data_IF_365208098719
#
_entry.id   IF_365208098719
#
_cell.length_a   1.000
_cell.length_b   1.000
_cell.length_c   1.000
_cell.angle_alpha   90.00
_cell.angle_beta   90.00
_cell.angle_gamma   90.00
#
_symmetry.space_group_name_H-M   'P 1'
#
loop_
_entity.id
_entity.type
_entity.pdbx_description
1 polymer ?
#
# COMPACT_ATOMS: atom_id res chain seq x y z
N UNK A 1 62.66 -15.26 -24.95
CA UNK A 1 61.39 -15.63 -24.33
C UNK A 1 60.73 -15.40 -22.82
N UNK A 2 60.10 -14.13 -21.94
CA UNK A 2 60.18 -14.16 -21.09
C UNK A 2 58.35 -13.65 -20.60
N UNK A 3 57.29 -14.77 -20.18
CA UNK A 3 55.98 -14.84 -20.33
C UNK A 3 55.38 -13.53 -19.52
N UNK A 4 54.92 -12.45 -19.65
CA UNK A 4 54.39 -11.59 -18.40
C UNK A 4 52.79 -12.14 -18.98
N UNK A 5 52.02 -12.51 -17.28
CA UNK A 5 50.63 -12.12 -17.74
C UNK A 5 50.17 -10.73 -16.87
N UNK A 6 49.39 -9.87 -17.78
CA UNK A 6 48.93 -8.74 -17.94
C UNK A 6 48.04 -8.96 -16.96
N UNK A 7 47.49 -8.30 -15.52
CA UNK A 7 46.40 -8.54 -14.95
C UNK A 7 45.41 -8.10 -15.10
N UNK A 8 44.34 -8.63 -15.32
CA UNK A 8 43.34 -8.09 -15.07
C UNK A 8 42.55 -7.31 -14.56
N UNK A 9 42.22 -5.98 -15.04
CA UNK A 9 41.88 -5.01 -14.55
C UNK A 9 40.04 -5.04 -14.95
N UNK A 10 39.09 -5.97 -14.63
CA UNK A 10 37.82 -5.40 -14.57
C UNK A 10 37.28 -4.45 -13.82
N UNK A 11 37.29 -3.25 -14.58
CA UNK A 11 37.02 -1.81 -13.67
C UNK A 11 35.18 -1.80 -13.67
N UNK A 12 34.23 -2.81 -13.18
CA UNK A 12 33.28 -2.56 -12.67
C UNK A 12 32.61 -2.72 -11.48
N UNK A 13 32.78 -1.72 -10.61
CA UNK A 13 32.16 -1.61 -9.30
C UNK A 13 31.90 -0.13 -8.93
N UNK A 14 31.08 0.80 -9.83
CA UNK A 14 30.85 2.07 -9.13
C UNK A 14 29.63 2.57 -9.83
N UNK A 15 28.46 1.68 -9.32
CA UNK A 15 27.08 2.26 -10.17
C UNK A 15 26.12 1.77 -8.78
N UNK A 16 26.72 1.67 -7.55
CA UNK A 16 25.88 1.14 -6.75
C UNK A 16 26.07 1.93 -5.38
N UNK A 17 25.10 2.51 -5.60
CA UNK A 17 25.13 3.79 -3.88
C UNK A 17 24.28 4.81 -3.74
N UNK A 18 23.04 5.04 -4.82
CA UNK A 18 22.23 5.72 -4.20
C UNK A 18 20.80 5.06 -3.92
N UNK A 19 21.19 4.53 -3.08
CA UNK A 19 20.76 3.65 -2.35
C UNK A 19 20.14 4.65 -1.24
N UNK A 20 18.70 4.89 -1.20
CA UNK A 20 18.35 6.33 -0.11
C UNK A 20 18.91 6.07 1.20
N UNK A 21 20.31 6.71 1.40
CA UNK A 21 20.86 6.71 2.85
C UNK A 21 19.76 6.38 4.06
N UNK A 22 18.34 7.50 3.76
CA UNK A 22 17.62 7.68 5.08
C UNK A 22 17.19 6.67 5.50
N UNK A 23 17.32 5.38 4.50
CA UNK A 23 16.15 4.09 5.03
C UNK A 23 17.24 3.59 6.36
N UNK A 24 18.33 3.83 5.91
CA UNK A 24 19.48 3.15 6.80
C UNK A 24 19.40 3.56 8.40
N UNK A 25 18.61 5.07 8.35
CA UNK A 25 19.28 5.93 9.36
C UNK A 25 17.97 7.42 9.44
N UNK A 26 16.97 7.11 9.32
CA UNK A 26 15.62 7.99 8.95
C UNK A 26 16.14 8.86 10.46
N UNK A 27 15.56 9.82 10.49
CA UNK A 27 15.32 10.98 11.57
C UNK A 27 14.50 10.66 12.60
N UNK A 28 14.54 10.49 13.22
CA UNK A 28 13.59 10.20 14.92
C UNK A 28 12.39 10.94 14.24
N UNK A 29 12.34 12.19 14.13
CA UNK A 29 10.65 11.92 13.60
C UNK A 29 10.11 11.41 12.39
N UNK A 30 10.93 10.56 11.60
CA UNK A 30 10.42 9.84 10.70
C UNK A 30 10.41 8.74 10.76
N UNK A 31 10.79 7.97 12.09
CA UNK A 31 10.74 7.38 12.61
C UNK A 31 9.51 6.47 13.98
N UNK A 32 9.51 7.89 14.42
CA UNK A 32 7.98 8.22 15.50
C UNK A 32 6.55 8.40 14.89
N UNK A 33 6.92 8.87 13.60
CA UNK A 33 5.42 8.80 12.12
C UNK A 33 5.40 7.69 12.43
N UNK A 34 6.15 6.88 11.79
CA UNK A 34 6.19 5.67 10.98
C UNK A 34 5.50 4.39 12.39
N UNK A 35 6.04 4.33 13.20
CA UNK A 35 5.85 4.03 14.95
C UNK A 35 4.33 4.60 15.01
N UNK A 36 4.21 5.11 14.98
CA UNK A 36 2.51 6.18 15.31
C UNK A 36 1.63 5.38 14.32
N UNK A 37 2.29 5.62 12.96
CA UNK A 37 0.92 4.73 11.79
C UNK A 37 0.98 3.16 12.20
N UNK A 38 1.84 2.43 12.84
CA UNK A 38 1.72 1.09 12.96
C UNK A 38 0.66 0.67 13.95
N UNK A 39 0.96 2.05 14.93
CA UNK A 39 -0.24 1.68 16.39
C UNK A 39 -1.73 1.83 15.46
N UNK A 40 -1.82 2.99 14.59
CA UNK A 40 -3.40 3.11 14.09
C UNK A 40 -3.45 1.97 13.11
N UNK A 41 -2.75 1.17 13.09
CA UNK A 41 -3.00 0.10 12.17
C UNK A 41 -2.88 -0.02 11.09
N UNK A 42 -1.61 0.62 10.53
CA UNK A 42 -1.47 0.40 9.15
C UNK A 42 -0.19 -0.74 9.21
N UNK A 43 0.13 -1.09 8.07
CA UNK A 43 1.34 -2.40 7.71
C UNK A 43 2.27 -1.19 6.65
N UNK A 44 3.28 -0.83 7.04
CA UNK A 44 4.48 -0.27 6.76
C UNK A 44 6.07 -0.98 6.38
N UNK A 45 6.06 -0.69 4.68
CA UNK A 45 7.08 -1.67 4.23
C UNK A 45 8.05 -0.25 3.75
N UNK A 46 9.39 -0.61 3.94
CA UNK A 46 10.40 0.21 3.25
C UNK A 46 10.29 -0.34 1.84
N UNK A 47 10.13 0.79 0.86
CA UNK A 47 10.84 0.93 -0.51
C UNK A 47 12.21 1.18 -0.49
N UNK A 48 13.32 1.72 -1.60
CA UNK A 48 14.27 2.26 -2.25
C UNK A 48 14.13 4.21 -1.80
N UNK A 49 13.30 4.46 -1.72
CA UNK A 49 13.02 5.74 -1.64
C UNK A 49 12.09 6.22 -0.71
N UNK A 50 11.22 5.78 -0.29
CA UNK A 50 10.08 5.70 0.90
C UNK A 50 9.76 4.63 1.73
N UNK A 51 8.67 4.82 2.86
CA UNK A 51 8.12 4.73 3.52
C UNK A 51 6.88 4.40 2.96
N UNK A 52 6.30 3.27 2.66
CA UNK A 52 4.90 2.72 2.18
C UNK A 52 4.47 2.13 3.61
N UNK A 53 2.95 2.46 4.16
CA UNK A 53 2.25 2.44 5.39
C UNK A 53 0.72 2.46 4.61
N UNK A 54 0.15 1.05 4.54
CA UNK A 54 -1.37 0.91 4.37
C UNK A 54 -1.77 0.43 5.28
N UNK A 55 -3.10 0.66 5.07
CA UNK A 55 -4.03 0.68 5.96
C UNK A 55 -4.43 -0.85 5.97
N UNK A 56 -4.56 -1.89 7.46
CA UNK A 56 -4.61 -2.98 7.55
C UNK A 56 -6.12 -3.50 7.14
N UNK A 57 -6.57 -2.61 7.82
CA UNK A 57 -8.43 -2.86 7.68
C UNK A 57 -9.02 -1.99 6.58
N UNK A 58 -9.75 -2.55 5.43
CA UNK A 58 -9.89 -1.64 4.59
C UNK A 58 -11.63 -0.99 4.90
N UNK A 59 -11.80 0.23 4.57
CA UNK A 59 -13.39 0.51 4.68
C UNK A 59 -14.02 0.09 3.26
N UNK A 60 -15.16 -0.61 3.33
CA UNK A 60 -16.14 -1.29 2.38
C UNK A 60 -16.71 -0.07 2.11
N UNK A 61 -16.75 0.35 0.66
CA UNK A 61 -17.54 1.15 -0.07
C UNK A 61 -18.59 0.29 -0.80
N UNK A 62 -20.04 0.82 -0.44
CA UNK A 62 -20.75 0.17 -1.54
C UNK A 62 -21.26 1.13 -2.66
N UNK A 63 -21.34 -0.01 -3.60
CA UNK A 63 -21.64 0.70 -5.19
C UNK A 63 -23.18 0.93 -5.60
N UNK A 64 -23.28 1.80 -6.20
CA UNK A 64 -25.03 2.06 -7.07
C UNK A 64 -25.18 0.76 -7.75
N UNK A 65 -26.56 -0.11 -7.67
CA UNK A 65 -27.03 -0.63 -8.55
C UNK A 65 -27.46 -0.27 -10.07
N UNK A 66 -26.24 -1.00 -11.04
CA UNK A 66 -26.53 -0.72 -11.92
C UNK A 66 -27.97 -1.49 -13.07
N UNK A 67 -28.93 -0.29 -13.25
CA UNK A 67 -30.27 -0.74 -13.79
C UNK A 67 -30.08 -0.33 -15.26
N UNK A 68 -30.70 -1.22 -16.14
CA UNK A 68 -31.05 -1.11 -17.55
C UNK A 68 -32.47 -1.53 -17.60
N UNK A 69 -33.30 -0.77 -19.06
CA UNK A 69 -34.63 -1.18 -19.56
C UNK A 69 -34.84 -2.40 -19.87
N UNK A 70 -33.71 -3.43 -20.36
CA UNK A 70 -33.51 -4.99 -20.12
C UNK A 70 -33.41 -5.65 -19.61
N UNK A 71 -32.63 -5.20 -18.18
CA UNK A 71 -32.09 -6.48 -17.46
C UNK A 71 -32.60 -6.16 -16.43
N UNK A 72 -33.08 -5.13 -15.49
CA UNK A 72 -33.23 -4.71 -14.39
C UNK A 72 -32.27 -4.50 -13.89
N UNK A 73 -32.15 -4.46 -12.36
CA UNK A 73 -31.26 -3.58 -11.35
C UNK A 73 -30.39 -4.67 -10.77
N UNK A 74 -28.55 -4.68 -10.98
CA UNK A 74 -27.79 -5.63 -11.08
C UNK A 74 -26.97 -4.67 -9.26
N UNK A 75 -26.54 -5.57 -8.67
CA UNK A 75 -26.21 -5.32 -8.05
C UNK A 75 -24.41 -5.66 -8.31
N UNK A 76 -23.55 -4.47 -8.32
CA UNK A 76 -21.94 -4.16 -8.45
C UNK A 76 -20.97 -4.36 -7.57
N UNK A 77 -20.14 -5.15 -7.67
CA UNK A 77 -19.07 -5.14 -6.57
C UNK A 77 -18.50 -4.02 -5.69
N UNK A 78 -18.60 -3.88 -4.02
CA UNK A 78 -18.07 -3.41 -3.91
C UNK A 78 -16.69 -3.26 -3.55
N UNK A 79 -15.98 -2.35 -3.12
CA UNK A 79 -14.98 -1.42 -3.19
C UNK A 79 -13.99 -1.46 -2.01
N UNK A 80 -12.76 -1.97 -1.24
CA UNK A 80 -12.35 -2.03 -0.19
C UNK A 80 -11.28 -1.01 -0.65
N UNK A 81 -11.81 -0.10 0.61
CA UNK A 81 -10.59 1.40 0.28
C UNK A 81 -9.84 1.30 1.48
N UNK A 82 -8.55 1.86 0.89
CA UNK A 82 -7.50 1.44 2.09
C UNK A 82 -6.56 2.90 2.07
N UNK A 83 -6.51 2.91 2.85
CA UNK A 83 -5.29 4.72 3.20
C UNK A 83 -4.02 4.12 2.77
N UNK A 84 -3.15 4.73 1.73
CA UNK A 84 -1.93 4.47 1.91
C UNK A 84 -0.83 6.31 2.02
N UNK A 85 -0.17 5.50 3.04
CA UNK A 85 0.88 6.88 3.52
C UNK A 85 2.24 6.42 2.50
N UNK A 86 2.88 7.32 1.62
CA UNK A 86 4.11 7.36 1.42
C UNK A 86 4.79 8.36 1.92
N UNK A 87 5.93 7.99 2.67
CA UNK A 87 6.66 8.55 3.30
C UNK A 87 7.88 8.83 3.16
N UNK A 88 8.48 9.93 2.78
CA UNK A 88 10.23 10.26 2.20
C UNK A 88 10.92 11.63 3.54
N UNK A 89 11.84 11.35 3.37
CA UNK A 89 12.48 11.77 3.84
C UNK A 89 13.63 12.97 3.38
N UNK A 90 13.64 14.46 3.49
CA UNK A 90 14.15 15.24 2.97
C UNK A 90 15.98 14.92 3.73
N UNK A 91 16.72 16.09 2.93
CA UNK A 91 18.15 15.82 3.59
C UNK A 91 18.21 17.12 5.07
N UNK A 92 17.19 17.96 5.39
CA UNK A 92 17.57 18.48 6.89
C UNK A 92 16.61 17.00 8.35
N UNK A 93 16.11 15.93 7.32
CA UNK A 93 15.42 14.75 8.26
C UNK A 93 14.05 15.35 8.59
N UNK A 94 13.50 16.43 7.49
CA UNK A 94 12.09 16.09 7.63
C UNK A 94 10.74 15.45 7.14
N UNK A 95 10.34 14.68 7.90
CA UNK A 95 9.14 13.67 6.60
C UNK A 95 8.36 14.66 6.40
N UNK A 96 8.39 14.09 5.06
CA UNK A 96 7.01 14.33 3.63
C UNK A 96 6.06 13.43 3.61
N UNK A 97 5.14 13.70 3.51
CA UNK A 97 4.07 12.60 3.49
C UNK A 97 2.72 12.81 2.45
N UNK A 98 2.89 11.81 1.67
CA UNK A 98 1.96 11.54 0.47
C UNK A 98 0.79 11.11 0.80
N UNK A 99 -0.32 11.51 0.96
CA UNK A 99 -1.62 10.31 1.13
C UNK A 99 -2.18 9.91 0.18
N UNK A 100 -2.49 8.73 -0.42
CA UNK A 100 -2.98 8.35 -1.62
C UNK A 100 -4.49 7.08 -0.95
N UNK A 101 -5.11 6.94 -2.31
CA UNK A 101 -6.06 6.03 -1.56
C UNK A 101 -5.87 4.59 -2.46
N UNK A 102 -5.81 3.68 -1.88
CA UNK A 102 -6.17 2.43 -3.42
C UNK A 102 -7.52 1.76 -2.85
N UNK A 103 -8.49 1.30 -4.12
CA UNK A 103 -9.45 1.10 -4.39
C UNK A 103 -9.31 -0.14 -5.18
N UNK A 104 -9.54 -1.85 -4.45
CA UNK A 104 -9.94 -2.64 -4.91
C UNK A 104 -11.50 -3.57 -4.77
N UNK A 105 -11.82 -4.39 -5.93
CA UNK A 105 -13.31 -5.39 -5.65
C UNK A 105 -12.76 -5.90 -4.11
N UNK A 106 -14.16 -5.30 -3.30
CA UNK A 106 -14.24 -6.40 -2.02
C UNK A 106 -14.36 -7.85 -2.42
N UNK A 107 -13.58 -8.74 -2.28
CA UNK A 107 -13.51 -10.21 -2.37
C UNK A 107 -14.34 -10.93 -1.42
N UNK A 108 -14.60 -10.01 -0.02
CA UNK A 108 -14.84 -10.95 1.29
C UNK A 108 -15.08 -9.55 2.28
N UNK A 109 -16.55 -9.86 2.83
CA UNK A 109 -16.94 -8.90 3.79
C UNK A 109 -16.27 -9.70 4.91
N UNK A 110 -15.47 -9.18 5.89
CA UNK A 110 -14.92 -9.38 7.18
C UNK A 110 -16.50 -9.07 8.48
N UNK A 111 -16.82 -10.01 9.10
CA UNK A 111 -17.81 -10.23 10.21
C UNK A 111 -17.42 -9.80 11.09
N UNK A 112 -15.93 -9.40 11.95
CA UNK A 112 -15.50 -8.30 12.92
C UNK A 112 -15.94 -6.75 12.83
N UNK A 113 -16.10 -6.43 13.39
CA UNK A 113 -16.57 -4.65 13.69
C UNK A 113 -17.62 -4.37 13.04
N UNK A 114 -18.44 -5.26 12.25
CA UNK A 114 -20.14 -4.41 11.74
C UNK A 114 -21.34 -5.56 12.64
N UNK A 115 -21.97 -4.24 12.64
CA UNK A 115 -23.23 -4.40 13.34
C UNK A 115 -24.03 -5.41 12.60
N UNK A 116 -25.10 -6.50 12.86
CA UNK A 116 -25.59 -7.45 12.29
C UNK A 116 -26.87 -6.64 11.09
N UNK A 117 -27.29 -4.90 11.51
CA UNK A 117 -27.95 -4.36 10.29
C UNK A 117 -26.29 -3.74 9.10
N UNK A 118 -25.42 -4.04 9.50
CA UNK A 118 -24.30 -3.44 8.68
C UNK A 118 -24.19 -4.41 7.93
N UNK A 119 -23.80 -5.90 8.36
CA UNK A 119 -23.59 -7.14 7.33
C UNK A 119 -24.79 -7.35 6.92
N UNK A 120 -25.81 -6.72 7.34
CA UNK A 120 -27.58 -7.20 6.04
C UNK A 120 -27.52 -5.85 4.81
N UNK A 121 -26.87 -5.07 5.73
CA UNK A 121 -26.96 -4.09 4.02
C UNK A 121 -25.67 -4.39 3.06
N UNK A 122 -24.17 -4.81 3.76
CA UNK A 122 -23.57 -5.16 2.90
C UNK A 122 -23.75 -6.13 1.91
N UNK A 123 -24.77 -7.68 2.76
CA UNK A 123 -24.90 -8.81 2.00
C UNK A 123 -25.80 -8.13 0.36
N UNK A 124 -26.80 -6.92 0.72
CA UNK A 124 -27.65 -6.73 0.01
C UNK A 124 -27.43 -6.28 -1.21
N UNK A 125 -26.21 -5.22 -1.02
CA UNK A 125 -25.99 -4.21 -1.99
C UNK A 125 -24.29 -4.75 -2.35
N UNK A 126 -23.62 -5.55 -2.02
CA UNK A 126 -22.36 -6.08 -2.66
C UNK A 126 -22.68 -7.47 -3.15
N UNK A 127 -22.62 -6.91 -4.74
CA UNK A 127 -21.91 -8.98 -5.22
C UNK A 127 -20.34 -9.11 -4.84
N UNK A 128 -20.26 -10.19 -4.28
CA UNK A 128 -19.32 -10.57 -4.26
C UNK A 128 -18.44 -11.15 -5.65
N UNK A 129 -17.42 -10.88 -6.12
CA UNK A 129 -16.76 -11.95 -7.04
C UNK A 129 -16.76 -13.16 -6.49
N UNK A 130 -17.25 -14.14 -6.98
CA UNK A 130 -16.75 -15.53 -6.83
C UNK A 130 -15.27 -15.59 -7.29
N UNK A 131 -14.62 -16.31 -6.17
CA UNK A 131 -13.11 -16.69 -6.25
C UNK A 131 -13.30 -17.37 -7.74
N UNK A 132 -12.56 -16.92 -8.63
CA UNK A 132 -11.94 -17.49 -9.72
C UNK A 132 -11.57 -18.91 -9.26
#
# INVERSE_FOLDING_TARGET
MLKRPGTIAVMILSLTGCAASWLNSPSRATEDLVHDLKLEGFSCMATLSSVQCLQIDPYIQRQPKVCTSSGGCVSQPCVDIRMLYEIRQDERGVPKVIQTTERKPTTSIPTEGHSEEQMAQLREYCALEATP
#
